data_IF_286326986988
#
_entry.id   IF_286326986988
#
_cell.length_a   1.000
_cell.length_b   1.000
_cell.length_c   1.000
_cell.angle_alpha   90.00
_cell.angle_beta   90.00
_cell.angle_gamma   90.00
#
_symmetry.space_group_name_H-M   'P 1'
#
loop_
_entity.id
_entity.type
_entity.pdbx_description
1 polymer ?
#
# COMPACT_ATOMS: atom_id res chain seq x y z
N UNK A 1 12.96 -8.44 13.65
CA UNK A 1 11.55 -7.57 13.39
C UNK A 1 11.90 -6.06 12.56
N UNK A 2 11.54 -5.74 11.85
CA UNK A 2 11.73 -4.40 10.70
C UNK A 2 11.32 -3.29 11.67
N UNK A 3 12.69 -2.31 12.24
CA UNK A 3 12.04 -1.26 12.83
C UNK A 3 11.46 -0.11 11.65
N UNK A 4 10.48 0.50 12.17
CA UNK A 4 9.71 1.58 11.56
C UNK A 4 10.56 2.70 10.85
N UNK A 5 9.99 3.31 9.30
CA UNK A 5 10.80 4.00 8.88
C UNK A 5 10.15 4.47 8.16
N UNK A 6 10.23 5.75 7.59
CA UNK A 6 9.32 6.34 6.19
C UNK A 6 10.08 5.80 4.92
N UNK A 7 8.57 5.45 4.07
CA UNK A 7 8.66 4.80 2.84
C UNK A 7 8.98 5.48 1.79
N UNK A 8 9.87 5.94 0.78
CA UNK A 8 9.66 6.61 -0.44
C UNK A 8 9.05 5.76 -1.95
N UNK A 9 8.65 5.96 -2.26
CA UNK A 9 8.26 5.74 -3.55
C UNK A 9 7.90 5.98 -5.06
N UNK A 10 8.19 5.65 -5.86
CA UNK A 10 7.69 6.13 -7.31
C UNK A 10 6.24 6.60 -7.42
N UNK A 11 6.34 8.07 -8.24
CA UNK A 11 4.70 8.11 -8.46
C UNK A 11 4.69 7.24 -10.15
N UNK A 12 3.35 7.37 -10.67
CA UNK A 12 2.93 7.11 -11.94
C UNK A 12 4.28 7.30 -12.89
N UNK A 13 4.27 8.44 -12.96
CA UNK A 13 5.53 8.92 -14.41
C UNK A 13 7.23 8.27 -13.86
N UNK A 14 7.19 7.71 -13.03
CA UNK A 14 8.40 6.62 -12.36
C UNK A 14 9.95 7.15 -12.09
N UNK A 15 9.25 8.45 -11.64
CA UNK A 15 11.05 9.57 -11.69
C UNK A 15 10.39 10.90 -10.32
N UNK A 16 9.37 10.74 -10.21
CA UNK A 16 8.97 11.49 -9.16
C UNK A 16 8.70 10.82 -7.69
N UNK A 17 9.17 11.41 -6.69
CA UNK A 17 9.21 10.69 -5.11
C UNK A 17 7.94 11.21 -4.66
N UNK A 18 7.21 9.87 -3.91
CA UNK A 18 6.62 10.49 -3.02
C UNK A 18 6.65 9.86 -1.57
N UNK A 19 6.87 10.51 -0.31
CA UNK A 19 7.29 9.59 0.84
C UNK A 19 5.90 9.43 1.77
N UNK A 20 5.60 8.15 2.23
CA UNK A 20 4.96 7.54 2.92
C UNK A 20 5.16 8.26 4.57
N UNK A 21 5.16 9.03 5.49
CA UNK A 21 5.46 8.95 6.28
C UNK A 21 5.08 8.01 7.80
N UNK A 22 5.91 7.40 8.53
CA UNK A 22 5.87 6.78 9.71
C UNK A 22 4.67 7.43 10.55
N UNK A 23 3.78 6.74 10.82
CA UNK A 23 2.80 7.59 11.94
C UNK A 23 2.64 6.87 12.82
N UNK A 24 2.18 5.77 13.16
CA UNK A 24 2.24 4.37 14.21
C UNK A 24 2.95 3.52 13.88
N UNK A 25 3.50 2.68 14.87
CA UNK A 25 4.08 1.72 14.65
C UNK A 25 3.13 0.17 15.33
N UNK A 26 3.58 -1.03 14.29
CA UNK A 26 2.85 -1.77 14.81
C UNK A 26 3.33 -2.11 16.29
N UNK A 27 2.52 -2.35 17.36
CA UNK A 27 2.76 -3.14 18.63
C UNK A 27 2.58 -5.09 19.02
N UNK A 28 2.68 -5.23 18.06
CA UNK A 28 2.42 -6.82 17.41
C UNK A 28 1.71 -7.50 16.61
N UNK A 29 1.59 -8.54 16.71
CA UNK A 29 0.45 -9.41 15.95
C UNK A 29 -0.81 -8.68 15.67
N UNK A 30 -1.82 -8.71 14.59
CA UNK A 30 -3.14 -7.71 14.58
C UNK A 30 -2.83 -6.28 14.85
N UNK A 31 -1.82 -6.20 15.46
CA UNK A 31 -1.92 -4.47 15.13
C UNK A 31 -0.99 -4.31 13.90
N UNK A 32 -1.84 -2.76 13.33
CA UNK A 32 -1.47 -1.95 12.06
C UNK A 32 -0.39 -1.34 12.27
N UNK A 33 0.90 -1.71 11.44
CA UNK A 33 1.38 -0.05 11.19
C UNK A 33 0.79 0.49 9.92
N UNK A 34 1.19 1.95 10.42
CA UNK A 34 0.48 2.78 9.31
C UNK A 34 1.70 4.07 8.36
N UNK A 35 1.77 4.64 8.04
CA UNK A 35 2.22 5.47 7.07
C UNK A 35 1.05 6.51 6.23
N UNK A 36 1.46 7.39 6.41
CA UNK A 36 0.04 8.41 5.48
C UNK A 36 1.57 9.43 4.90
N UNK A 37 0.91 10.17 3.56
CA UNK A 37 1.81 11.01 2.44
C UNK A 37 0.81 12.22 3.19
N UNK A 38 1.57 13.26 3.89
CA UNK A 38 1.60 14.07 4.17
C UNK A 38 1.76 15.58 3.51
N UNK A 39 2.50 15.15 1.96
CA UNK A 39 2.37 16.10 1.40
C UNK A 39 1.42 16.58 0.06
N UNK A 40 0.27 15.68 0.08
CA UNK A 40 -0.82 15.60 -0.90
C UNK A 40 -2.18 15.84 0.44
N UNK A 41 -2.72 16.61 -0.34
CA UNK A 41 -4.07 17.15 0.56
C UNK A 41 -4.00 18.01 1.66
N UNK A 42 -4.86 18.63 2.00
CA UNK A 42 -5.01 19.78 3.22
C UNK A 42 -5.01 18.89 4.49
N UNK A 43 -6.36 18.01 4.52
CA UNK A 43 -6.89 17.52 5.59
C UNK A 43 -6.46 16.08 5.41
N UNK A 44 -6.51 15.45 6.50
CA UNK A 44 -5.86 13.93 6.81
C UNK A 44 -6.85 13.11 6.42
N UNK A 45 -7.97 13.65 5.73
CA UNK A 45 -8.74 12.63 5.51
C UNK A 45 -8.93 12.12 3.77
N UNK A 46 -7.91 13.62 3.48
CA UNK A 46 -7.53 13.54 1.79
C UNK A 46 -6.54 13.25 1.82
N UNK A 47 -6.04 12.56 2.37
CA UNK A 47 -4.22 12.34 2.27
C UNK A 47 -4.21 10.32 2.03
N UNK A 48 -3.37 9.69 1.27
CA UNK A 48 -2.80 8.50 0.99
C UNK A 48 -3.07 7.67 2.46
N UNK A 49 -3.31 6.75 2.44
CA UNK A 49 -2.62 5.93 3.94
C UNK A 49 -2.72 4.60 3.89
N UNK A 50 -1.19 4.42 3.77
CA UNK A 50 -0.88 2.67 3.75
C UNK A 50 -0.94 2.20 4.94
N UNK A 51 -1.39 1.12 5.49
CA UNK A 51 -1.07 -0.35 6.52
C UNK A 51 -1.03 -1.67 6.47
N UNK A 52 0.28 -1.85 7.52
CA UNK A 52 0.42 -3.37 6.92
C UNK A 52 0.10 -3.58 8.56
N UNK A 53 -0.66 -5.17 8.73
CA UNK A 53 -0.84 -6.31 9.87
C UNK A 53 -0.23 -7.35 9.28
N UNK A 54 0.62 -8.01 10.25
CA UNK A 54 0.94 -9.46 10.55
C UNK A 54 0.30 -10.22 11.61
N UNK A 55 0.07 -11.39 11.49
CA UNK A 55 -0.46 -12.60 12.25
C UNK A 55 0.17 -13.85 12.23
N UNK A 56 0.40 -14.97 13.01
CA UNK A 56 0.79 -16.06 12.86
C UNK A 56 -0.52 -16.95 12.04
N UNK A 57 -0.05 -17.71 11.44
CA UNK A 57 -0.79 -19.06 10.46
C UNK A 57 -2.01 -19.80 11.74
N UNK A 58 -2.63 -20.58 11.49
CA UNK A 58 -3.45 -21.40 12.73
C UNK A 58 -2.70 -22.57 13.31
N UNK A 59 -1.57 -23.32 12.04
CA UNK A 59 -0.83 -24.05 12.50
C UNK A 59 0.83 -23.61 13.22
N UNK A 60 0.60 -22.10 12.85
CA UNK A 60 1.85 -21.36 13.67
C UNK A 60 3.22 -21.54 12.51
N UNK A 61 3.04 -22.51 11.29
CA UNK A 61 4.15 -22.59 10.39
C UNK A 61 4.40 -21.54 9.11
N UNK A 62 3.68 -20.80 9.37
CA UNK A 62 3.58 -19.06 8.51
C UNK A 62 3.27 -17.97 9.34
N UNK A 63 3.50 -16.95 8.17
CA UNK A 63 3.16 -15.69 9.01
C UNK A 63 2.16 -15.22 7.90
N UNK A 64 0.88 -14.57 7.96
CA UNK A 64 0.16 -14.33 7.00
C UNK A 64 0.56 -12.97 7.07
N UNK A 65 0.82 -11.85 5.79
CA UNK A 65 0.70 -10.27 5.94
C UNK A 65 -0.16 -9.90 5.48
N UNK A 66 -0.71 -8.70 6.04
CA UNK A 66 -2.27 -7.78 5.07
C UNK A 66 -1.84 -7.01 4.61
N UNK A 67 -1.84 -6.04 3.54
CA UNK A 67 -1.70 -4.83 3.31
C UNK A 67 -2.64 -4.39 2.65
N UNK A 68 -2.99 -2.64 3.15
CA UNK A 68 -4.03 -2.37 2.39
C UNK A 68 -3.28 -0.53 1.78
N UNK A 69 -4.02 -0.22 0.96
CA UNK A 69 -3.51 1.11 1.21
C UNK A 69 -4.95 1.89 0.50
N UNK A 70 -5.41 3.35 1.01
CA UNK A 70 -6.59 3.70 0.49
C UNK A 70 -6.31 5.13 -0.04
N UNK A 71 -6.10 5.31 -1.23
CA UNK A 71 -6.14 6.55 -2.12
C UNK A 71 -6.96 7.05 -2.45
N UNK A 72 -7.44 8.25 -1.48
CA UNK A 72 -8.38 9.07 -1.61
C UNK A 72 -8.18 10.19 -3.22
N UNK A 73 -9.02 10.09 -4.02
CA UNK A 73 -9.14 11.02 -5.18
C UNK A 73 -9.75 12.06 -4.91
N UNK A 74 -9.26 13.00 -4.76
CA UNK A 74 -9.42 14.58 -4.61
C UNK A 74 -9.95 15.75 -5.96
N UNK A 75 -10.60 16.46 -5.60
CA UNK A 75 -11.11 17.46 -6.46
C UNK A 75 -11.15 18.92 -5.97
N UNK A 76 -10.83 19.69 -6.44
CA UNK A 76 -10.78 21.06 -5.95
C UNK A 76 -12.19 22.15 -6.54
N UNK A 77 -13.13 22.88 -5.99
CA UNK A 77 -13.97 23.40 -6.69
C UNK A 77 -14.02 24.53 -6.95
N UNK A 78 -13.77 24.73 -8.08
CA UNK A 78 -13.11 25.95 -8.75
C UNK A 78 -13.93 27.02 -8.40
N UNK A 79 -15.26 27.59 -7.38
CA UNK A 79 -15.66 28.62 -7.05
C UNK A 79 -15.34 28.77 -5.72
N UNK A 80 -15.44 27.48 -4.96
CA UNK A 80 -15.02 27.55 -3.26
C UNK A 80 -13.42 28.04 -2.94
N UNK A 81 -12.61 27.16 -3.74
CA UNK A 81 -11.62 26.56 -3.77
C UNK A 81 -10.95 25.35 -2.88
N UNK A 82 -12.38 24.57 -2.92
CA UNK A 82 -12.44 23.37 -1.50
C UNK A 82 -11.73 22.28 -2.05
N UNK A 83 -11.06 21.80 -1.41
CA UNK A 83 -10.75 20.55 -1.31
C UNK A 83 -11.53 19.32 -0.88
N UNK A 84 -12.27 18.49 -1.91
CA UNK A 84 -12.76 17.36 -0.62
C UNK A 84 -12.74 16.03 -1.95
N UNK A 85 -13.15 15.12 -1.24
CA UNK A 85 -12.76 13.83 -1.62
C UNK A 85 -14.12 13.37 -2.84
N UNK A 86 -13.78 12.83 -3.67
CA UNK A 86 -14.65 12.48 -4.81
C UNK A 86 -14.76 11.01 -4.59
N UNK A 87 -13.47 10.34 -4.60
CA UNK A 87 -13.59 8.90 -4.28
C UNK A 87 -12.27 8.26 -3.62
N UNK A 88 -12.70 6.69 -2.66
CA UNK A 88 -11.34 6.44 -1.76
C UNK A 88 -11.18 5.08 -2.87
N UNK A 89 -10.06 5.22 -3.53
CA UNK A 89 -9.81 3.82 -4.11
C UNK A 89 -9.30 2.70 -3.09
N UNK A 90 -9.19 2.10 -3.00
CA UNK A 90 -8.70 0.41 -2.08
C UNK A 90 -7.83 -0.49 -3.15
N UNK A 91 -6.36 -0.45 -2.93
CA UNK A 91 -5.75 -1.46 -2.76
C UNK A 91 -5.48 -1.96 -1.41
N UNK A 92 -5.58 -3.49 -1.86
CA UNK A 92 -4.77 -4.56 -0.72
C UNK A 92 -4.59 -6.05 -1.31
N UNK A 93 -3.31 -6.52 0.07
CA UNK A 93 -2.64 -7.88 -0.93
C UNK A 93 -2.71 -8.56 0.33
N UNK A 94 -2.30 -9.68 0.44
CA UNK A 94 -2.38 -10.46 1.54
C UNK A 94 -1.05 -11.16 0.88
N UNK A 95 -0.27 -12.13 1.97
CA UNK A 95 0.85 -12.95 1.25
C UNK A 95 1.52 -13.47 2.58
N UNK A 96 1.78 -14.73 2.18
CA UNK A 96 2.12 -16.09 3.15
C UNK A 96 3.14 -16.46 2.70
N UNK A 97 4.23 -16.28 4.14
CA UNK A 97 5.54 -16.34 4.18
C UNK A 97 5.44 -17.71 5.46
N UNK A 98 6.12 -18.86 5.06
CA UNK A 98 6.65 -19.73 5.59
C UNK A 98 7.86 -19.78 6.28
N UNK A 99 7.56 -19.73 7.63
CA UNK A 99 8.94 -19.99 8.55
C UNK A 99 10.36 -20.55 8.24
N UNK A 100 10.26 -21.77 7.15
CA UNK A 100 10.79 -22.64 6.52
C UNK A 100 11.82 -21.91 5.03
N UNK A 101 10.93 -20.72 4.86
CA UNK A 101 11.27 -20.29 3.23
C UNK A 101 12.99 -19.47 3.49
N UNK A 102 13.77 -19.24 2.39
CA UNK A 102 14.91 -18.57 1.93
C UNK A 102 14.62 -16.85 1.94
N UNK A 103 15.18 -15.75 2.94
CA UNK A 103 15.15 -14.95 2.40
C UNK A 103 14.82 -14.72 0.79
N UNK A 104 16.28 -15.30 0.47
CA UNK A 104 16.19 -14.71 -1.44
C UNK A 104 14.81 -15.33 -1.74
N UNK A 105 14.34 -16.27 -1.53
CA UNK A 105 12.89 -17.07 -2.51
C UNK A 105 12.03 -15.38 -1.67
N UNK A 106 11.71 -15.28 -0.75
CA UNK A 106 11.13 -14.16 0.06
C UNK A 106 11.28 -12.91 -0.94
N UNK A 107 12.47 -12.61 -0.88
CA UNK A 107 12.81 -11.09 -1.88
C UNK A 107 12.38 -11.44 -3.36
N UNK A 108 13.03 -12.36 -3.96
CA UNK A 108 12.14 -12.86 -5.12
C UNK A 108 10.45 -12.55 -5.38
N UNK A 109 9.99 -13.27 -4.71
CA UNK A 109 8.00 -12.96 -4.42
C UNK A 109 8.04 -11.47 -4.39
N UNK A 110 8.41 -10.62 -3.56
CA UNK A 110 7.98 -9.29 -3.35
C UNK A 110 8.55 -8.50 -4.32
N UNK A 111 9.94 -8.53 -5.18
CA UNK A 111 10.18 -8.19 -6.32
C UNK A 111 9.64 -8.43 -7.53
N UNK A 112 8.97 -9.45 -7.75
CA UNK A 112 7.73 -9.96 -9.01
C UNK A 112 6.41 -9.72 -8.91
N UNK A 113 6.09 -9.74 -7.35
CA UNK A 113 4.43 -8.92 -7.30
C UNK A 113 4.35 -7.70 -7.39
N UNK A 114 5.70 -6.69 -6.72
CA UNK A 114 5.57 -5.49 -7.29
C UNK A 114 5.67 -5.31 -8.63
N UNK A 115 6.38 -5.97 -9.78
CA UNK A 115 6.49 -5.76 -10.40
C UNK A 115 5.28 -6.25 -11.71
N UNK A 116 4.72 -7.39 -11.43
CA UNK A 116 4.16 -7.57 -11.80
C UNK A 116 2.09 -6.79 -12.06
N UNK A 117 1.91 -5.65 -10.56
CA UNK A 117 1.15 -5.32 -10.20
C UNK A 117 1.53 -4.10 -10.80
N UNK A 118 2.81 -3.53 -11.15
CA UNK A 118 3.32 -2.33 -12.23
C UNK A 118 2.80 -2.42 -13.90
N UNK A 119 2.93 -4.17 -14.20
CA UNK A 119 3.09 -4.32 -15.36
C UNK A 119 1.19 -3.32 -16.11
N UNK A 120 2.05 -2.70 -17.55
CA UNK A 120 1.32 -2.00 -18.28
C UNK A 120 -0.53 -3.22 -18.42
N UNK A 121 -0.24 -4.22 -18.16
CA UNK A 121 -1.62 -4.97 -18.39
C UNK A 121 -2.39 -4.88 -17.34
N UNK A 122 -2.21 -5.30 -16.21
CA UNK A 122 -2.51 -5.03 -14.55
C UNK A 122 -2.98 -3.45 -14.51
N UNK A 123 -1.96 -2.51 -15.07
CA UNK A 123 -2.59 -1.43 -14.51
C UNK A 123 -4.00 -0.71 -15.59
N UNK A 124 -3.83 -1.43 -16.79
CA UNK A 124 -4.97 -1.57 -17.49
C UNK A 124 -6.28 -2.12 -17.01
N UNK A 125 -6.24 -3.66 -16.36
CA UNK A 125 -7.34 -4.00 -15.08
C UNK A 125 -7.43 -3.33 -14.86
N UNK A 126 -6.67 -2.79 -13.68
CA UNK A 126 -7.48 -1.67 -13.05
C UNK A 126 -7.53 -0.16 -13.38
N UNK A 127 -7.84 0.23 -14.12
CA UNK A 127 -8.32 1.02 -14.91
C UNK A 127 -9.82 0.65 -15.41
N UNK A 128 -10.00 -0.38 -16.31
CA UNK A 128 -11.25 -0.91 -16.37
C UNK A 128 -11.77 -1.41 -15.88
N UNK A 129 -11.48 -2.32 -14.70
CA UNK A 129 -12.21 -2.84 -13.75
C UNK A 129 -12.81 -4.18 -14.82
N UNK A 130 -12.06 -4.50 -15.43
CA UNK A 130 -12.23 -6.22 -15.94
C UNK A 130 -10.87 -6.78 -16.08
N UNK A 131 -11.19 -8.35 -16.30
CA UNK A 131 -10.07 -9.13 -16.41
C UNK A 131 -9.74 -8.74 -17.99
N UNK A 132 -8.58 -9.13 -18.28
CA UNK A 132 -7.97 -9.50 -19.55
C UNK A 132 -8.78 -10.75 -20.19
N UNK A 133 -9.54 -10.89 -21.64
CA UNK A 133 -9.51 -11.55 -22.53
C UNK A 133 -8.44 -12.24 -23.17
#
# INVERSE_FOLDING_TARGET
>A
MPTMANITVKKADGTTDIVYTALTPSAGDKVAAQWRVESIGVVAGNRPVFQVMTRASQDKGARIIEGKLVYPETFTDSTTGLISTKNRELFSFSAITHMNASDSAIAELAAQAANLVKSILIQDVLKTGYAPT
#
